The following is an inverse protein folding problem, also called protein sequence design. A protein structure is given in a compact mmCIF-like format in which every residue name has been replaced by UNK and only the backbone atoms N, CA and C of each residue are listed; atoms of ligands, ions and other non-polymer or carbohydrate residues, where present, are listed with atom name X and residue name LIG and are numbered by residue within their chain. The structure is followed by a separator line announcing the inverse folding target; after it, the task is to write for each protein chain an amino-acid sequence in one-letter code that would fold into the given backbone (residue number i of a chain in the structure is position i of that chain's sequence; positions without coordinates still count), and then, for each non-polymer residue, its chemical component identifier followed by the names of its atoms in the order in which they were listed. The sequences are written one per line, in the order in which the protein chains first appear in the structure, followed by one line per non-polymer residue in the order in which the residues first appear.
data_IF_503759298106
#
_entry.id   IF_503759298106
#
_cell.length_a   1.000
_cell.length_b   1.000
_cell.length_c   1.000
_cell.angle_alpha   90.00
_cell.angle_beta   90.00
_cell.angle_gamma   90.00
#
_symmetry.space_group_name_H-M   'P 1'
#
loop_
_entity.id
_entity.type
_entity.pdbx_description
1 polymer ?
#
# COMPACT_ATOMS: atom_id res chain seq x y z
N UNK A 1 -15.12 9.88 16.48
CA UNK A 1 -15.77 8.06 15.79
C UNK A 1 -14.64 7.32 15.92
N UNK A 2 -14.85 6.12 16.46
CA UNK A 2 -13.41 5.31 16.52
C UNK A 2 -13.53 4.88 15.12
N UNK A 3 -12.66 3.89 14.67
CA UNK A 3 -11.94 2.79 13.38
C UNK A 3 -13.02 1.76 13.44
N UNK A 4 -12.85 1.36 14.77
CA UNK A 4 -13.80 0.32 14.74
C UNK A 4 -15.44 0.69 14.97
N UNK A 5 -16.08 1.42 14.99
CA UNK A 5 -17.21 2.36 15.17
C UNK A 5 -17.49 2.26 13.35
N UNK A 6 -16.83 2.19 12.52
CA UNK A 6 -16.80 2.53 11.29
C UNK A 6 -17.18 0.72 10.53
N UNK A 7 -16.13 0.06 11.23
CA UNK A 7 -15.94 -1.45 10.50
C UNK A 7 -17.34 -2.09 11.24
N UNK A 8 -17.83 -1.80 12.37
CA UNK A 8 -18.89 -2.12 12.87
C UNK A 8 -20.21 -2.18 12.17
N UNK A 9 -20.34 -0.99 11.71
CA UNK A 9 -21.76 -0.10 10.74
C UNK A 9 -21.27 -0.75 9.29
N UNK A 10 -20.08 -1.20 8.97
CA UNK A 10 -19.68 -1.99 7.57
C UNK A 10 -20.35 -3.32 7.82
N UNK A 11 -19.75 -4.68 8.68
CA UNK A 11 -20.22 -5.37 8.85
C UNK A 11 -21.87 -5.21 9.01
N UNK A 12 -22.58 -4.77 10.16
CA UNK A 12 -24.28 -4.24 10.24
C UNK A 12 -24.52 -4.50 8.77
N UNK A 13 -24.16 -3.60 7.79
CA UNK A 13 -24.48 -3.03 6.77
C UNK A 13 -24.76 -4.48 5.61
N UNK A 14 -23.72 -5.21 5.84
CA UNK A 14 -23.73 -6.42 5.07
C UNK A 14 -24.35 -7.74 5.34
N UNK A 15 -24.49 -7.83 7.03
CA UNK A 15 -24.91 -8.68 7.11
C UNK A 15 -26.74 -8.42 7.45
N UNK A 16 -27.19 -7.26 7.97
CA UNK A 16 -28.83 -6.57 8.38
C UNK A 16 -29.23 -7.22 9.24
N UNK A 17 -30.60 -7.30 9.60
CA UNK A 17 -30.91 -7.15 10.95
C UNK A 17 -30.56 -8.95 11.15
N UNK A 18 -29.71 -10.13 10.44
CA UNK A 18 -29.33 -11.16 11.05
C UNK A 18 -27.98 -11.06 11.87
N UNK A 19 -27.28 -9.57 12.02
CA UNK A 19 -26.34 -9.83 12.13
C UNK A 19 -26.41 -10.43 14.31
N UNK A 20 -27.11 -10.00 14.42
CA UNK A 20 -27.41 -10.01 16.19
C UNK A 20 -27.70 -11.46 16.53
N UNK A 21 -28.31 -12.20 15.46
CA UNK A 21 -28.50 -14.07 15.48
C UNK A 21 -27.66 -14.81 15.21
N UNK A 22 -26.76 -14.22 14.03
CA UNK A 22 -25.52 -15.07 13.33
C UNK A 22 -24.37 -14.88 14.26
N UNK A 23 -24.36 -13.74 15.51
CA UNK A 23 -22.91 -14.11 16.42
C UNK A 23 -23.80 -13.41 17.92
N UNK A 24 -24.26 -14.36 17.89
CA UNK A 24 -24.89 -14.53 19.35
C UNK A 24 -24.11 -15.54 20.17
N UNK A 25 -23.98 -16.46 19.46
CA UNK A 25 -22.86 -17.92 19.74
C UNK A 25 -21.38 -17.43 19.05
N UNK A 26 -20.07 -18.10 19.35
CA UNK A 26 -19.18 -17.96 18.87
C UNK A 26 -18.46 -16.56 18.26
N UNK A 27 -17.19 -16.66 17.75
CA UNK A 27 -16.39 -15.51 17.44
C UNK A 27 -16.88 -14.50 17.10
N UNK A 28 -17.15 -12.93 17.54
CA UNK A 28 -17.41 -11.80 16.64
C UNK A 28 -16.45 -10.99 15.91
N UNK A 29 -16.98 -10.53 15.04
CA UNK A 29 -15.93 -10.02 13.78
C UNK A 29 -15.28 -8.91 14.55
N UNK A 30 -15.40 -8.24 15.73
CA UNK A 30 -14.37 -7.19 16.16
C UNK A 30 -13.42 -7.74 16.96
N UNK A 31 -13.45 -9.14 17.81
CA UNK A 31 -12.32 -9.54 17.97
C UNK A 31 -11.94 -10.24 17.04
N UNK A 32 -11.90 -10.50 15.99
CA UNK A 32 -11.28 -11.39 14.77
C UNK A 32 -10.65 -9.62 14.05
N UNK A 33 -10.35 -8.49 14.14
CA UNK A 33 -10.35 -7.32 13.76
C UNK A 33 -9.25 -7.28 15.00
N UNK A 34 -9.56 -6.94 15.94
CA UNK A 34 -8.87 -6.71 17.17
C UNK A 34 -7.14 -7.91 17.40
N UNK A 35 -7.61 -9.17 17.32
CA UNK A 35 -6.68 -9.72 17.08
C UNK A 35 -5.46 -9.75 15.72
N UNK A 36 -6.70 -9.44 14.38
CA UNK A 36 -5.29 -9.60 13.85
C UNK A 36 -4.60 -7.91 13.85
N UNK A 37 -4.84 -7.38 14.26
CA UNK A 37 -4.01 -5.71 14.63
C UNK A 37 -2.76 -5.89 15.80
N UNK A 38 -3.67 -6.88 16.72
CA UNK A 38 -2.57 -7.03 18.03
C UNK A 38 -1.13 -8.00 17.19
N UNK A 39 -1.57 -8.94 16.18
CA UNK A 39 -0.69 -9.82 15.52
C UNK A 39 0.33 -8.82 14.49
N UNK A 40 0.06 -7.54 13.73
CA UNK A 40 0.37 -7.07 13.27
C UNK A 40 1.14 -6.25 13.96
N UNK A 41 0.68 -5.13 14.72
CA UNK A 41 1.67 -4.90 15.76
C UNK A 41 2.65 -5.56 16.33
N UNK A 42 2.29 -6.87 17.06
CA UNK A 42 3.68 -7.53 17.34
C UNK A 42 4.68 -8.04 16.62
N UNK A 43 4.73 -8.06 15.13
CA UNK A 43 5.53 -8.59 14.18
C UNK A 43 6.06 -7.26 13.43
N UNK A 44 5.52 -6.06 13.45
CA UNK A 44 5.58 -5.38 13.06
C UNK A 44 6.90 -4.88 13.77
N UNK A 45 7.87 -4.84 12.55
CA UNK A 45 9.61 -4.54 12.66
C UNK A 45 9.93 -3.14 12.07
N UNK A 46 11.39 -2.61 12.51
CA UNK A 46 11.84 -1.64 12.03
C UNK A 46 12.88 -1.75 10.78
N UNK A 47 12.48 -1.63 10.15
CA UNK A 47 13.08 -1.50 8.42
C UNK A 47 14.38 -0.30 8.74
N UNK A 48 14.87 0.57 9.06
CA UNK A 48 15.17 1.91 9.17
C UNK A 48 14.49 2.80 10.62
N UNK A 49 15.69 3.41 10.63
CA UNK A 49 15.28 4.59 11.71
C UNK A 49 13.57 5.12 11.81
N UNK A 50 13.47 5.35 10.11
CA UNK A 50 12.05 6.14 10.27
C UNK A 50 10.64 5.08 9.50
N UNK A 51 11.40 4.16 9.24
CA UNK A 51 10.44 2.82 8.69
C UNK A 51 10.10 1.73 8.81
N UNK A 52 9.11 1.51 9.44
CA UNK A 52 8.67 0.16 9.82
C UNK A 52 7.49 -0.67 9.02
N UNK A 53 7.67 -2.04 8.97
CA UNK A 53 7.38 -2.87 7.85
C UNK A 53 6.23 -3.65 8.47
N UNK A 54 5.05 -3.93 8.71
CA UNK A 54 4.49 -4.80 8.76
C UNK A 54 4.18 -6.22 7.91
N UNK A 55 3.65 -7.02 8.40
CA UNK A 55 3.09 -8.75 7.79
C UNK A 55 1.86 -7.93 7.03
N UNK A 56 1.74 -8.54 5.60
CA UNK A 56 0.79 -8.00 4.73
C UNK A 56 -0.38 -9.59 4.49
N UNK A 57 0.52 -10.74 5.19
CA UNK A 57 -0.57 -12.31 4.66
C UNK A 57 -1.37 -12.72 6.68
N UNK A 58 -2.07 -13.04 6.24
CA UNK A 58 -2.59 -13.26 7.50
C UNK A 58 -3.60 -14.68 7.58
N UNK A 59 -3.75 -15.46 8.41
CA UNK A 59 -4.24 -16.46 8.87
C UNK A 59 -4.88 -16.53 10.17
N UNK A 60 -6.30 -16.24 9.68
CA UNK A 60 -6.88 -16.63 11.05
C UNK A 60 -7.85 -17.90 10.91
N UNK A 61 -7.39 -18.37 12.54
CA UNK A 61 -7.54 -19.86 12.42
C UNK A 61 -8.70 -19.83 13.68
N UNK A 62 -9.67 -20.26 13.11
CA UNK A 62 -10.89 -20.52 13.92
C UNK A 62 -11.39 -21.83 14.68
N UNK A 63 -12.87 -22.48 14.84
CA UNK A 63 -12.94 -23.12 15.51
C UNK A 63 -13.99 -23.78 13.72
N UNK A 64 -14.06 -25.06 13.74
CA UNK A 64 -15.01 -25.90 12.48
C UNK A 64 -16.54 -25.19 12.33
N UNK A 65 -16.84 -24.72 13.30
CA UNK A 65 -18.19 -24.30 13.46
C UNK A 65 -18.46 -22.70 13.51
N UNK A 66 -17.25 -22.06 13.81
CA UNK A 66 -17.15 -19.99 13.70
C UNK A 66 -16.56 -20.08 12.22
N UNK A 67 -15.52 -21.06 11.54
CA UNK A 67 -15.87 -21.04 10.38
C UNK A 67 -16.41 -21.03 9.21
N UNK A 68 -17.48 -22.13 9.49
CA UNK A 68 -18.40 -22.46 8.80
C UNK A 68 -19.33 -21.35 8.54
N UNK A 69 -20.09 -20.73 9.74
CA UNK A 69 -20.61 -19.79 10.30
C UNK A 69 -20.12 -18.41 9.71
N UNK A 70 -18.87 -18.02 9.36
CA UNK A 70 -18.21 -16.92 8.70
C UNK A 70 -17.99 -16.87 7.53
N UNK A 71 -18.32 -18.06 6.65
CA UNK A 71 -17.85 -18.19 5.48
C UNK A 71 -19.30 -18.08 4.60
N UNK A 72 -20.36 -18.49 5.61
CA UNK A 72 -21.59 -17.73 4.76
C UNK A 72 -21.63 -16.28 4.46
N UNK A 73 -21.14 -15.68 4.71
CA UNK A 73 -20.85 -13.59 5.19
C UNK A 73 -20.10 -13.95 3.68
N UNK A 74 -19.16 -14.75 3.02
CA UNK A 74 -18.77 -14.79 2.07
C UNK A 74 -17.77 -13.64 2.03
N UNK A 75 -17.37 -13.58 0.31
CA UNK A 75 -16.23 -12.67 0.08
C UNK A 75 -16.42 -11.07 0.78
N UNK A 76 -17.47 -10.59 0.51
CA UNK A 76 -17.74 -8.94 1.19
C UNK A 76 -17.08 -8.90 2.45
N UNK A 77 -17.51 -9.96 3.30
CA UNK A 77 -16.69 -10.26 5.21
C UNK A 77 -15.48 -9.98 4.99
N UNK A 78 -14.69 -10.89 4.00
CA UNK A 78 -13.42 -10.77 4.28
C UNK A 78 -13.00 -9.84 3.82
N UNK A 79 -13.49 -8.98 2.64
CA UNK A 79 -13.07 -7.90 2.44
C UNK A 79 -13.01 -6.50 2.98
N UNK A 80 -13.70 -6.34 4.00
CA UNK A 80 -14.38 -5.46 5.14
C UNK A 80 -13.08 -5.76 6.25
N UNK A 81 -12.63 -6.97 6.39
CA UNK A 81 -11.89 -7.21 7.78
C UNK A 81 -10.21 -7.02 6.49
N UNK A 82 -10.00 -7.22 6.11
CA UNK A 82 -9.28 -6.79 4.92
C UNK A 82 -8.52 -5.22 4.76
N UNK A 83 -9.98 -4.69 4.34
CA UNK A 83 -9.60 -3.34 4.37
C UNK A 83 -9.75 -2.91 5.55
N UNK A 84 -10.22 -3.01 6.60
CA UNK A 84 -10.47 -2.57 7.73
C UNK A 84 -8.11 -2.87 8.57
N UNK A 85 -7.81 -3.87 8.05
CA UNK A 85 -6.55 -4.08 8.70
C UNK A 85 -5.37 -3.08 7.77
N UNK A 86 -5.63 -3.08 6.49
CA UNK A 86 -5.13 -2.13 5.46
C UNK A 86 -4.86 -0.48 6.01
N UNK A 87 -6.33 0.32 6.32
CA UNK A 87 -6.24 1.35 7.15
C UNK A 87 -5.56 1.50 7.90
N UNK A 88 -6.16 -0.07 9.18
CA UNK A 88 -4.73 0.18 10.53
C UNK A 88 -3.11 0.69 9.89
N UNK A 89 -2.91 -0.75 9.28
CA UNK A 89 -1.67 -0.40 8.86
C UNK A 89 -1.47 1.07 8.05
N UNK A 90 -2.03 1.71 7.33
CA UNK A 90 -2.14 3.19 7.33
C UNK A 90 -1.91 3.92 8.11
N UNK A 91 -2.88 3.99 9.23
CA UNK A 91 -2.94 4.59 10.21
C UNK A 91 -1.77 4.93 11.05
N UNK A 92 -0.81 3.63 11.27
CA UNK A 92 0.19 3.48 11.98
C UNK A 92 1.48 3.80 11.44
N UNK A 93 1.58 4.35 10.01
CA UNK A 93 2.03 4.30 9.32
C UNK A 93 2.97 3.25 8.79
N UNK A 94 2.63 2.04 9.18
CA UNK A 94 3.68 0.59 8.51
C UNK A 94 3.74 0.59 7.23
N UNK A 95 4.49 0.78 6.89
CA UNK A 95 4.83 0.09 4.94
C UNK A 95 4.49 -1.31 5.13
N UNK A 96 3.64 -2.09 3.92
CA UNK A 96 3.39 -3.12 3.56
C UNK A 96 3.92 -3.19 1.86
N UNK A 97 5.05 -4.68 2.08
CA UNK A 97 5.49 -5.37 0.58
C UNK A 97 4.41 -5.10 -0.26
N UNK A 98 2.91 -5.70 -0.32
CA UNK A 98 1.99 -5.99 -0.65
C UNK A 98 1.05 -5.81 0.01
N UNK A 99 -0.24 -5.91 -1.21
CA UNK A 99 -1.85 -5.57 -0.16
C UNK A 99 -1.68 -7.07 0.56
N UNK A 100 -2.44 -5.89 1.74
CA UNK A 100 -3.18 -7.26 3.09
C UNK A 100 -3.76 -8.32 2.30
N UNK A 101 -3.72 -9.41 2.73
CA UNK A 101 -4.74 -10.80 2.42
C UNK A 101 -5.07 -11.35 3.91
N UNK A 102 -6.10 -11.23 3.71
CA UNK A 102 -6.94 -12.34 4.92
C UNK A 102 -7.18 -13.49 4.80
N UNK A 103 -6.89 -14.85 5.36
CA UNK A 103 -7.33 -16.27 4.71
C UNK A 103 -7.96 -16.18 6.15
N UNK A 104 -9.22 -17.33 5.90
CA UNK A 104 -10.16 -17.64 7.33
C UNK A 104 -10.14 -19.40 7.17
N UNK A 105 -8.94 -19.87 8.20
CA UNK A 105 -8.27 -21.63 8.09
C UNK A 105 -9.48 -22.05 9.46
N UNK A 106 -9.36 -23.36 9.22
CA UNK A 106 -9.62 -24.12 9.89
C UNK A 106 -9.02 -24.32 11.42
N UNK A 107 -9.00 -24.67 12.80
CA UNK A 107 -8.19 -25.04 14.10
C UNK A 107 -8.95 -26.26 14.64
N UNK A 108 -8.45 -27.16 14.25
CA UNK A 108 -9.21 -28.56 15.31
C UNK A 108 -8.83 -28.30 16.44
N UNK A 109 -7.73 -27.34 16.87
CA UNK A 109 -7.65 -27.36 18.38
C UNK A 109 -8.17 -25.92 19.16
N UNK A 110 -9.19 -24.70 18.56
CA UNK A 110 -9.59 -24.15 18.83
C UNK A 110 -11.08 -24.40 19.16
N UNK A 111 -11.65 -24.01 20.41
CA UNK A 111 -13.01 -23.87 20.51
C UNK A 111 -14.22 -22.91 19.85
N UNK A 112 -15.34 -22.98 20.16
CA UNK A 112 -15.85 -22.15 19.43
C UNK A 112 -15.68 -20.97 20.35
N UNK A 113 -15.90 -19.57 19.59
CA UNK A 113 -15.62 -18.50 20.26
C UNK A 113 -14.38 -17.87 20.64
N UNK A 114 -13.27 -19.06 19.91
CA UNK A 114 -11.71 -18.36 19.93
C UNK A 114 -10.96 -17.94 18.42
N UNK A 115 -10.40 -17.47 18.51
CA UNK A 115 -9.98 -17.00 17.24
C UNK A 115 -8.19 -16.90 17.72
N UNK A 116 -7.31 -17.30 16.55
CA UNK A 116 -5.82 -17.27 16.96
C UNK A 116 -5.48 -17.14 15.45
N UNK A 117 -4.54 -16.13 15.53
CA UNK A 117 -4.31 -15.16 14.74
C UNK A 117 -2.42 -15.33 13.80
N UNK A 118 -2.24 -15.92 12.77
CA UNK A 118 -0.88 -15.95 12.51
C UNK A 118 -0.71 -15.49 11.11
N UNK A 119 0.80 -14.72 10.98
CA UNK A 119 0.75 -13.72 9.74
C UNK A 119 2.62 -14.85 9.55
N UNK A 120 2.12 -14.43 8.07
CA UNK A 120 3.32 -14.94 7.33
C UNK A 120 4.84 -13.80 7.54
N UNK A 121 6.13 -13.77 7.80
CA UNK A 121 6.78 -13.21 8.60
C UNK A 121 7.42 -12.27 7.04
N UNK A 122 7.34 -10.65 7.43
CA UNK A 122 7.76 -10.15 6.06
C UNK A 122 9.28 -10.66 5.92
N UNK A 123 9.10 -10.87 4.53
CA UNK A 123 10.46 -11.32 4.05
C UNK A 123 11.64 -9.57 3.76
N UNK A 124 12.85 -10.27 2.86
CA UNK A 124 13.31 -8.93 2.79
C UNK A 124 12.96 -8.72 2.06
N UNK A 125 12.46 -6.87 2.41
CA UNK A 125 12.06 -5.80 1.35
C UNK A 125 12.76 -4.60 0.77
N UNK A 126 12.69 -4.30 -0.46
CA UNK A 126 13.61 -3.49 -0.92
C UNK A 126 12.38 -2.36 -1.45
N UNK A 127 13.24 -1.28 -0.73
CA UNK A 127 12.81 0.11 -0.65
C UNK A 127 12.63 0.27 -2.17
N UNK A 128 11.27 1.11 -2.81
CA UNK A 128 11.06 1.46 -4.24
C UNK A 128 10.71 3.14 -4.22
N UNK A 129 10.84 4.07 -4.85
CA UNK A 129 10.48 5.54 -4.81
C UNK A 129 9.42 5.09 -5.86
N UNK A 130 8.18 5.85 -5.89
CA UNK A 130 7.29 6.01 -6.26
C UNK A 130 6.44 7.23 -6.94
N UNK A 131 6.22 7.75 -8.22
CA UNK A 131 5.63 8.52 -8.70
C UNK A 131 4.10 8.32 -8.83
N UNK A 132 3.04 8.74 -8.15
CA UNK A 132 1.75 8.50 -8.47
C UNK A 132 1.48 10.06 -9.35
N UNK A 133 0.83 9.95 -10.51
CA UNK A 133 -0.09 10.76 -11.11
C UNK A 133 -1.25 10.19 -11.85
N UNK A 134 -2.38 11.07 -11.76
CA UNK A 134 -3.73 10.45 -12.69
C UNK A 134 -4.11 9.35 -12.15
N UNK A 135 -4.02 8.62 -10.99
CA UNK A 135 -4.24 7.48 -10.65
C UNK A 135 -3.06 6.25 -11.19
N UNK A 136 -2.12 6.73 -11.86
CA UNK A 136 -1.21 5.63 -12.66
C UNK A 136 0.11 5.99 -11.34
N UNK A 137 0.48 4.67 -11.53
CA UNK A 137 1.85 4.84 -10.31
C UNK A 137 3.13 4.67 -10.95
N UNK A 138 4.08 4.52 -11.23
CA UNK A 138 5.46 4.91 -11.75
C UNK A 138 6.45 4.38 -10.62
N UNK A 139 6.78 3.29 -10.86
CA UNK A 139 8.39 2.85 -10.13
C UNK A 139 9.22 3.59 -10.33
N UNK A 140 10.07 4.19 -9.44
CA UNK A 140 11.49 4.85 -9.94
C UNK A 140 12.93 3.71 -9.79
N UNK A 141 12.85 2.89 -10.76
CA UNK A 141 13.66 1.90 -10.67
C UNK A 141 14.96 2.28 -11.49
N UNK A 142 15.06 3.11 -12.31
CA UNK A 142 16.28 3.98 -12.39
C UNK A 142 17.06 4.86 -11.52
N UNK A 143 18.52 4.89 -11.99
CA UNK A 143 19.41 6.16 -10.50
C UNK A 143 18.64 7.91 -10.94
N UNK A 144 17.92 7.73 -12.64
CA UNK A 144 17.67 9.09 -13.16
C UNK A 144 16.25 8.43 -13.62
N UNK A 145 15.27 9.52 -13.15
CA UNK A 145 13.72 9.50 -13.76
C UNK A 145 13.31 10.73 -14.68
N UNK A 146 13.22 10.89 -15.30
CA UNK A 146 13.20 12.27 -16.26
C UNK A 146 11.48 11.91 -16.33
N UNK A 147 10.60 12.91 -15.84
CA UNK A 147 9.55 13.23 -15.46
C UNK A 147 9.14 14.68 -16.73
N UNK A 148 8.00 15.26 -17.48
CA UNK A 148 7.72 15.57 -18.60
C UNK A 148 6.58 15.40 -19.36
N UNK A 149 6.55 16.69 -19.95
CA UNK A 149 5.52 16.05 -21.40
C UNK A 149 5.62 15.78 -22.67
N UNK A 150 7.23 15.56 -23.25
CA UNK A 150 8.01 15.00 -23.53
C UNK A 150 7.77 13.26 -23.76
N UNK A 151 7.13 13.46 -24.75
CA UNK A 151 7.27 11.18 -25.16
C UNK A 151 8.39 10.19 -25.32
N UNK A 152 9.58 11.15 -24.31
CA UNK A 152 10.94 10.71 -24.18
C UNK A 152 11.22 10.54 -23.03
N UNK A 153 10.31 11.33 -22.01
CA UNK A 153 10.21 11.13 -20.95
C UNK A 153 10.00 9.62 -20.15
N UNK A 154 10.89 9.00 -18.75
CA UNK A 154 10.16 7.92 -18.38
C UNK A 154 9.16 8.03 -17.56
N UNK A 155 8.52 9.34 -17.08
CA UNK A 155 7.15 9.66 -16.69
C UNK A 155 6.47 10.40 -17.52
N UNK A 156 5.67 10.14 -18.49
CA UNK A 156 5.00 11.33 -19.41
C UNK A 156 3.74 11.78 -18.62
N UNK A 157 4.28 13.53 -18.50
CA UNK A 157 2.87 14.06 -17.64
C UNK A 157 2.64 14.79 -18.58
N UNK A 158 0.94 15.16 -18.95
CA UNK A 158 0.21 15.70 -20.24
C UNK A 158 -0.57 16.52 -19.29
N UNK A 159 0.30 17.52 -19.02
CA UNK A 159 -0.61 18.94 -18.18
C UNK A 159 -0.12 19.79 -18.71
N UNK A 160 -1.38 20.88 -18.61
CA UNK A 160 -0.90 22.13 -18.80
C UNK A 160 0.17 23.17 -17.72
N UNK A 161 1.39 23.38 -17.98
CA UNK A 161 2.44 24.51 -17.64
C UNK A 161 3.62 23.53 -17.78
N UNK A 162 3.25 21.89 -17.95
CA UNK A 162 4.44 20.99 -17.48
C UNK A 162 5.98 21.12 -19.03
N UNK A 163 6.85 21.35 -18.81
CA UNK A 163 7.76 21.71 -20.03
C UNK A 163 8.00 20.02 -20.45
N UNK A 164 8.68 19.79 -21.74
CA UNK A 164 8.94 18.23 -22.53
C UNK A 164 9.85 17.40 -21.50
N UNK A 165 11.21 18.48 -20.95
CA UNK A 165 11.75 18.10 -19.91
C UNK A 165 11.84 18.58 -18.55
N UNK A 166 10.80 18.16 -17.61
CA UNK A 166 10.50 19.22 -16.45
C UNK A 166 11.56 18.94 -15.34
N UNK A 167 11.49 17.82 -14.83
CA UNK A 167 12.17 17.46 -13.42
C UNK A 167 12.70 16.13 -13.12
N UNK A 168 14.08 15.74 -12.95
CA UNK A 168 14.82 14.91 -12.75
C UNK A 168 14.72 14.19 -11.28
N UNK A 169 14.25 13.11 -10.99
CA UNK A 169 14.12 11.97 -9.97
C UNK A 169 15.66 11.61 -9.82
N UNK A 170 16.41 11.80 -8.76
CA UNK A 170 17.04 10.68 -8.66
C UNK A 170 17.34 10.04 -7.54
N UNK A 171 17.32 9.01 -7.58
CA UNK A 171 17.48 7.55 -6.72
C UNK A 171 18.49 7.08 -6.04
N UNK A 172 19.44 7.21 -5.17
CA UNK A 172 20.53 6.20 -4.98
C UNK A 172 20.72 5.00 -4.05
N UNK A 173 19.44 4.20 -4.14
CA UNK A 173 18.87 3.15 -3.46
C UNK A 173 18.47 3.66 -2.11
N UNK A 174 18.75 4.88 -1.03
CA UNK A 174 18.70 4.66 0.14
C UNK A 174 17.68 6.89 -0.09
N UNK A 175 18.03 7.12 -0.65
CA UNK A 175 17.38 8.78 -0.64
C UNK A 175 17.42 9.16 -2.44
N UNK A 176 16.29 9.69 -2.34
CA UNK A 176 15.04 10.48 -3.26
C UNK A 176 16.15 12.09 -3.09
N UNK A 177 16.22 12.55 -4.60
CA UNK A 177 16.75 14.12 -4.96
C UNK A 177 15.80 14.84 -5.89
N UNK A 178 15.02 15.98 -6.01
CA UNK A 178 14.58 16.59 -7.04
C UNK A 178 15.05 17.25 -7.68
N UNK A 179 15.24 17.39 -9.11
CA UNK A 179 16.14 18.92 -9.91
C UNK A 179 15.20 18.85 -10.88
N UNK A 180 14.93 20.43 -10.66
CA UNK A 180 14.21 21.23 -11.77
C UNK A 180 15.54 20.87 -13.28
N UNK A 181 15.08 20.64 -14.48
CA UNK A 181 15.45 20.90 -15.64
C UNK A 181 15.71 22.50 -16.34
N UNK A 182 15.50 23.59 -15.36
CA UNK A 182 15.12 24.58 -15.93
C UNK A 182 13.89 24.76 -17.02
N UNK A 183 13.18 24.13 -16.08
CA UNK A 183 11.40 24.24 -16.65
C UNK A 183 11.10 25.63 -16.77
N UNK A 184 10.20 25.94 -17.86
CA UNK A 184 9.33 27.24 -18.12
C UNK A 184 8.71 27.69 -16.46
N UNK A 185 7.86 26.77 -15.77
CA UNK A 185 7.33 27.29 -14.77
C UNK A 185 8.21 27.10 -13.43
N UNK A 186 9.08 25.63 -13.66
CA UNK A 186 9.68 25.44 -11.71
C UNK A 186 8.83 24.62 -11.72
N UNK A 187 9.62 23.51 -11.02
CA UNK A 187 9.18 22.58 -10.11
C UNK A 187 8.90 23.35 -8.67
N UNK A 188 7.75 22.91 -7.67
CA UNK A 188 7.56 22.85 -6.58
C UNK A 188 7.70 21.77 -5.91
N UNK A 189 8.00 21.60 -4.40
CA UNK A 189 7.95 20.51 -3.42
C UNK A 189 6.94 21.31 -2.63
N UNK A 190 6.19 20.68 -1.94
CA UNK A 190 5.57 21.01 -0.62
C UNK A 190 5.06 22.66 -0.93
N UNK A 191 4.51 22.92 -2.33
CA UNK A 191 4.51 24.34 -2.23
C UNK A 191 5.80 25.35 -2.72
N UNK A 192 6.98 25.31 -1.81
CA UNK A 192 8.00 25.65 -2.17
C UNK A 192 8.53 25.59 -3.57
N UNK A 193 9.21 26.17 -4.10
CA UNK A 193 10.16 26.39 -5.43
C UNK A 193 11.12 25.91 -5.18
N UNK A 194 11.58 24.93 -6.32
CA UNK A 194 13.00 24.17 -6.00
C UNK A 194 13.70 24.80 -7.00
N UNK A 195 14.88 24.44 -7.26
CA UNK A 195 16.15 23.79 -8.32
C UNK A 195 16.63 22.73 -8.25
N UNK A 196 16.45 22.04 -6.58
CA UNK A 196 17.20 21.26 -6.70
C UNK A 196 16.79 20.52 -4.72
N UNK A 197 16.04 19.44 -4.77
CA UNK A 197 16.08 19.10 -2.67
C UNK A 197 15.78 18.02 -3.26
N UNK A 198 16.51 17.49 -1.88
CA UNK A 198 16.16 16.08 -0.95
C UNK A 198 14.64 15.97 -0.98
N UNK A 199 13.86 14.93 -0.87
CA UNK A 199 13.04 14.31 -1.20
C UNK A 199 12.67 13.63 0.37
N UNK A 200 11.69 13.64 0.81
CA UNK A 200 11.40 12.87 2.01
C UNK A 200 10.21 11.47 1.35
N UNK A 201 10.33 10.51 2.69
CA UNK A 201 9.76 9.04 1.76
C UNK A 201 8.34 9.62 1.54
N UNK A 202 7.54 11.14 1.80
CA UNK A 202 6.32 10.95 1.28
C UNK A 202 6.21 12.68 0.73
N UNK A 203 5.97 13.30 0.09
CA UNK A 203 5.64 14.04 -0.15
C UNK A 203 4.97 14.58 -1.68
N UNK A 204 4.67 16.53 -1.93
CA UNK A 204 3.98 16.57 -3.11
C UNK A 204 4.80 16.60 -4.30
N UNK A 205 4.84 16.66 -5.29
CA UNK A 205 5.60 17.33 -6.27
C UNK A 205 4.92 18.11 -7.42
N UNK A 206 4.65 19.44 -7.31
CA UNK A 206 3.57 20.16 -8.26
C UNK A 206 4.58 20.85 -9.50
N UNK A 207 4.44 20.42 -10.66
CA UNK A 207 4.60 20.85 -11.72
C UNK A 207 3.63 21.38 -12.87
N UNK A 208 3.63 22.74 -13.06
CA UNK A 208 2.67 23.29 -13.69
C UNK A 208 1.24 23.43 -12.88
N UNK A 209 0.31 22.53 -13.77
CA UNK A 209 -0.89 22.12 -13.11
C UNK A 209 -1.18 20.88 -12.87
N UNK A 210 0.13 19.94 -13.23
CA UNK A 210 0.15 18.44 -12.57
C UNK A 210 0.59 18.44 -10.98
N UNK A 211 -0.19 17.66 -10.11
CA UNK A 211 0.33 17.56 -9.10
C UNK A 211 0.52 15.66 -8.59
N UNK A 212 1.79 15.85 -8.35
CA UNK A 212 2.47 14.27 -8.36
C UNK A 212 3.09 14.11 -7.11
N UNK A 213 2.15 12.91 -6.35
CA UNK A 213 2.90 11.79 -5.08
C UNK A 213 3.97 11.14 -5.40
N UNK A 214 4.93 11.98 -4.70
CA UNK A 214 6.26 10.83 -4.77
C UNK A 214 6.40 10.21 -3.06
N UNK A 215 6.45 8.82 -3.27
CA UNK A 215 6.32 7.75 -2.05
C UNK A 215 7.40 7.10 -1.64
N UNK A 216 8.21 6.65 -0.66
CA UNK A 216 9.15 5.48 -0.99
C UNK A 216 8.39 4.58 -0.13
N UNK A 217 7.88 3.23 -0.98
CA UNK A 217 7.07 2.51 -0.45
C UNK A 217 8.10 0.79 -0.57
N UNK A 218 7.35 -0.35 0.95
CA UNK A 218 8.63 -1.41 0.63
C UNK A 218 7.84 -2.08 -0.48
N UNK A 219 8.62 -3.08 -0.80
CA UNK A 219 8.12 -4.04 -1.96
C UNK A 219 8.89 -5.74 -1.77
N UNK A 220 8.06 -6.76 -1.93
CA UNK A 220 8.78 -7.63 -2.08
C UNK A 220 9.69 -8.07 -3.11
N UNK A 221 11.26 -8.51 -1.81
CA UNK A 221 12.46 -8.96 -3.22
C UNK A 221 11.78 -9.26 -4.44
N UNK A 222 10.69 -9.97 -4.43
CA UNK A 222 10.63 -11.35 -5.82
C UNK A 222 9.71 -10.43 -6.69
N UNK A 223 8.94 -9.40 -5.64
CA UNK A 223 8.03 -8.44 -6.93
C UNK A 223 8.72 -7.17 -7.71
N UNK A 224 9.82 -6.83 -6.39
CA UNK A 224 10.91 -5.40 -7.55
C UNK A 224 11.94 -6.66 -8.18
N UNK A 225 11.87 -8.29 -8.24
CA UNK A 225 12.71 -8.52 -9.65
C UNK A 225 12.24 -8.91 -11.02
N UNK A 226 11.25 -8.71 -10.93
CA UNK A 226 9.57 -9.14 -11.66
C UNK A 226 9.87 -7.71 -12.42
N UNK A 227 9.67 -6.74 -11.63
CA UNK A 227 9.35 -4.93 -12.05
C UNK A 227 10.76 -5.20 -13.09
N UNK A 228 11.85 -4.87 -12.45
CA UNK A 228 13.09 -4.75 -12.77
C UNK A 228 13.40 -5.66 -14.07
N UNK A 229 12.79 -6.53 -14.77
CA UNK A 229 13.14 -7.05 -15.93
C UNK A 229 12.19 -6.76 -16.97
N UNK A 230 11.02 -5.75 -16.36
CA UNK A 230 9.94 -5.57 -17.33
C UNK A 230 10.13 -3.87 -17.91
N UNK A 231 11.57 -3.84 -18.37
CA UNK A 231 11.93 -2.75 -19.43
C UNK A 231 10.95 -3.07 -20.49
N UNK A 232 10.36 -2.11 -21.32
CA UNK A 232 9.69 -2.62 -22.40
C UNK A 232 10.59 -2.39 -23.57
N UNK A 233 11.28 -3.65 -23.99
CA UNK A 233 11.86 -4.01 -25.20
C UNK A 233 11.63 -2.87 -26.12
N UNK A 234 11.69 -1.90 -26.75
CA UNK A 234 11.19 -0.97 -28.05
C UNK A 234 10.94 -1.82 -29.16
N UNK A 235 9.98 -2.45 -29.81
CA UNK A 235 9.41 -2.96 -30.80
C UNK A 235 10.79 -1.96 -32.26
N UNK A 236 11.08 -2.86 -32.48
CA UNK A 236 12.27 -2.64 -32.82
C UNK A 236 10.93 -3.00 -34.76
N UNK A 237 10.80 -1.84 -35.12
CA UNK A 237 10.01 -1.71 -36.57
C UNK A 237 11.35 -2.00 -37.45
N UNK A 238 10.93 -3.06 -38.03
CA UNK A 238 11.80 -3.95 -39.36
C UNK A 238 11.22 -3.43 -40.28
N UNK A 239 12.19 -2.58 -40.94
CA UNK A 239 11.74 -1.75 -42.33
C UNK A 239 11.10 -2.45 -43.29
#
# INVERSE_FOLDING_TARGET
MGFLDSFERSVERLVGGAFAKAFSAGVHPVEIVAALKREMDSRASAASRTRTVAPHLYSCNLSTEDQARLAQLGEPFVGEITQALADYATLRGYGLADRVSVTLAISGSLSEGMVDVTSTPVGRVVWIPTLTWDSVRYPVVKKSTIIGRGTDTDVHVVARGVSRHHCEIRWDGKRAEAVDLGSTNGTKLEGERITRAALPDRCTLVMGQARILFEVVPQAEASYRAFAHHTPIGTEETS
#
